data_IF_479678173929
#
_entry.id   IF_479678173929
#
_cell.length_a   1.000
_cell.length_b   1.000
_cell.length_c   1.000
_cell.angle_alpha   90.00
_cell.angle_beta   90.00
_cell.angle_gamma   90.00
#
_symmetry.space_group_name_H-M   'P 1'
#
loop_
_entity.id
_entity.type
_entity.pdbx_description
1 polymer ?
#
# COMPACT_ATOMS: atom_id res chain seq x y z
N UNK A 1 -7.55 32.26 12.55
CA UNK A 1 -9.39 32.13 11.35
C UNK A 1 -8.27 30.86 10.49
N UNK A 2 -9.62 29.50 11.41
CA UNK A 2 -9.49 28.75 10.65
C UNK A 2 -10.18 28.13 9.30
N UNK A 3 -9.44 27.92 8.00
CA UNK A 3 -10.00 27.93 6.88
C UNK A 3 -9.99 26.27 7.20
N UNK A 4 -11.87 26.26 6.98
CA UNK A 4 -12.49 25.30 6.93
C UNK A 4 -12.67 24.25 5.77
N UNK A 5 -11.97 23.05 5.50
CA UNK A 5 -11.74 22.24 4.45
C UNK A 5 -13.03 22.11 4.42
N UNK A 6 -13.17 21.71 2.60
CA UNK A 6 -14.84 21.26 2.74
C UNK A 6 -15.39 20.04 2.85
N UNK A 7 -15.66 19.91 4.22
CA UNK A 7 -16.31 18.61 4.73
C UNK A 7 -17.31 17.27 3.41
N UNK A 8 -16.30 16.67 3.21
CA UNK A 8 -16.65 15.62 2.79
C UNK A 8 -17.95 14.83 3.52
N UNK A 9 -19.17 15.10 2.62
CA UNK A 9 -20.65 14.58 3.00
C UNK A 9 -21.13 13.42 2.06
N UNK A 10 -21.55 12.45 2.23
CA UNK A 10 -21.88 11.01 1.65
C UNK A 10 -23.25 11.49 0.69
N UNK A 11 -22.90 11.20 -0.35
CA UNK A 11 -24.33 11.08 -0.86
C UNK A 11 -25.12 9.85 -0.96
N UNK A 12 -26.54 10.06 -0.95
CA UNK A 12 -27.45 8.75 -0.87
C UNK A 12 -26.97 7.88 -1.94
N UNK A 13 -26.98 5.85 -1.52
CA UNK A 13 -26.71 4.99 -2.25
C UNK A 13 -27.31 4.96 -3.45
N UNK A 14 -26.87 4.68 -4.82
CA UNK A 14 -27.42 3.78 -5.82
C UNK A 14 -27.19 2.14 -5.84
N UNK A 15 -27.62 1.61 -5.73
CA UNK A 15 -27.58 0.27 -6.14
C UNK A 15 -26.67 -0.38 -7.11
N UNK A 16 -25.59 -1.04 -7.06
CA UNK A 16 -24.13 -1.58 -7.10
C UNK A 16 -25.11 -2.19 -7.91
N UNK A 17 -24.86 -1.98 -9.84
CA UNK A 17 -25.16 -2.68 -10.90
C UNK A 17 -24.01 -4.04 -11.05
N UNK A 18 -24.61 -5.63 -10.69
CA UNK A 18 -23.79 -6.40 -10.72
C UNK A 18 -23.07 -6.47 -11.95
N UNK A 19 -21.79 -6.52 -11.35
CA UNK A 19 -20.62 -7.17 -12.30
C UNK A 19 -20.74 -8.88 -12.03
N UNK A 20 -21.11 -9.47 -13.11
CA UNK A 20 -20.91 -11.15 -12.86
C UNK A 20 -19.40 -11.53 -12.99
N UNK A 21 -19.16 -12.07 -12.08
CA UNK A 21 -18.01 -12.84 -11.60
C UNK A 21 -16.93 -13.76 -12.83
N UNK A 22 -16.52 -12.89 -13.63
CA UNK A 22 -15.79 -13.32 -14.87
C UNK A 22 -14.24 -14.29 -13.92
N UNK A 23 -14.49 -15.57 -14.25
CA UNK A 23 -13.62 -16.22 -14.19
C UNK A 23 -12.32 -15.93 -14.02
N UNK A 24 -11.63 -16.54 -12.92
CA UNK A 24 -10.45 -16.19 -12.96
C UNK A 24 -9.33 -16.52 -14.50
N UNK A 25 -9.11 -15.34 -14.87
CA UNK A 25 -8.20 -15.23 -16.28
C UNK A 25 -6.69 -14.89 -15.47
N UNK A 26 -6.44 -16.48 -15.94
CA UNK A 26 -4.86 -16.47 -16.01
C UNK A 26 -4.35 -15.01 -16.85
N UNK A 27 -3.47 -14.45 -16.29
CA UNK A 27 -3.10 -12.48 -16.52
C UNK A 27 -3.20 -12.65 -18.34
N UNK A 28 -3.23 -11.58 -18.24
CA UNK A 28 -3.91 -11.05 -19.30
C UNK A 28 -2.73 -10.23 -20.03
N UNK A 29 -2.34 -10.96 -21.30
CA UNK A 29 -1.05 -10.34 -21.90
C UNK A 29 -0.44 -9.20 -21.48
N UNK A 30 -0.85 -7.88 -21.56
CA UNK A 30 -0.69 -6.96 -21.31
C UNK A 30 0.19 -6.39 -19.71
N UNK A 31 -1.12 -7.17 -18.56
CA UNK A 31 -0.67 -7.65 -17.49
C UNK A 31 1.12 -7.98 -17.84
N UNK A 32 1.18 -9.12 -18.19
CA UNK A 32 2.79 -9.99 -18.76
C UNK A 32 3.39 -8.70 -19.30
N UNK A 33 3.23 -7.66 -19.92
CA UNK A 33 3.79 -6.74 -19.90
C UNK A 33 3.91 -5.54 -19.77
N UNK A 34 3.32 -5.47 -18.97
CA UNK A 34 3.25 -4.27 -17.95
C UNK A 34 4.65 -4.28 -16.58
N UNK A 35 4.59 -5.69 -16.68
CA UNK A 35 5.54 -6.69 -15.51
C UNK A 35 7.04 -6.43 -16.02
N UNK A 36 7.18 -6.20 -17.50
CA UNK A 36 8.52 -6.31 -18.13
C UNK A 36 9.08 -5.00 -18.01
N UNK A 37 8.38 -3.83 -17.62
CA UNK A 37 8.60 -2.61 -18.12
C UNK A 37 9.74 -2.28 -17.30
N UNK A 38 9.79 -2.60 -15.75
CA UNK A 38 10.56 -2.59 -15.36
C UNK A 38 12.01 -2.73 -15.25
N UNK A 39 12.35 -4.50 -15.46
CA UNK A 39 13.56 -5.36 -15.73
C UNK A 39 13.67 -4.42 -17.36
N UNK A 40 13.05 -4.33 -18.30
CA UNK A 40 13.46 -3.43 -19.40
C UNK A 40 14.21 -2.21 -19.28
N UNK A 41 13.75 -1.30 -18.51
CA UNK A 41 14.29 -0.23 -18.10
C UNK A 41 15.49 -0.65 -17.69
N UNK A 42 15.68 -0.85 -16.91
CA UNK A 42 17.18 -1.79 -16.19
C UNK A 42 17.79 -1.76 -17.09
N UNK A 43 17.65 -2.97 -18.39
CA UNK A 43 18.17 -3.53 -19.32
C UNK A 43 18.74 -2.58 -19.66
N UNK A 44 18.23 -1.58 -20.47
CA UNK A 44 18.14 -0.42 -21.23
C UNK A 44 19.36 0.09 -20.87
N UNK A 45 19.07 1.02 -19.27
CA UNK A 45 20.23 1.42 -18.51
C UNK A 45 21.40 0.92 -18.70
N UNK A 46 21.83 -0.52 -18.05
CA UNK A 46 23.08 -0.85 -18.32
C UNK A 46 23.55 -1.11 -19.84
N UNK A 47 22.61 -1.17 -21.01
CA UNK A 47 23.22 -1.48 -22.07
C UNK A 47 24.23 -0.27 -22.63
N UNK A 48 23.11 1.37 -22.11
CA UNK A 48 23.67 2.10 -22.57
C UNK A 48 24.76 2.79 -21.79
N UNK A 49 24.88 2.51 -20.47
CA UNK A 49 26.36 2.67 -19.39
C UNK A 49 27.52 2.05 -20.32
N UNK A 50 27.25 0.90 -20.54
CA UNK A 50 28.07 -0.13 -21.15
C UNK A 50 28.63 0.34 -21.94
N UNK A 51 28.10 0.67 -23.09
CA UNK A 51 28.34 1.23 -24.58
C UNK A 51 29.42 2.39 -24.68
N UNK A 52 28.58 3.44 -23.59
CA UNK A 52 29.74 4.70 -23.23
C UNK A 52 30.64 4.39 -22.89
N UNK A 53 30.90 3.76 -22.07
CA UNK A 53 31.89 3.34 -20.69
C UNK A 53 33.21 2.41 -21.66
N UNK A 54 32.66 2.13 -23.05
CA UNK A 54 33.33 1.29 -23.82
C UNK A 54 33.91 1.78 -24.85
N UNK A 55 33.20 3.31 -24.90
CA UNK A 55 33.71 4.05 -25.96
C UNK A 55 33.16 3.80 -27.64
N UNK A 56 32.18 2.97 -27.39
CA UNK A 56 31.73 1.84 -28.94
C UNK A 56 30.75 3.39 -29.44
N UNK A 57 30.78 4.41 -29.16
CA UNK A 57 29.69 5.20 -29.24
C UNK A 57 28.27 5.20 -30.25
N UNK A 58 27.62 5.59 -30.92
CA UNK A 58 26.37 5.44 -30.96
C UNK A 58 26.02 4.00 -31.80
N UNK A 59 25.99 2.53 -31.47
CA UNK A 59 25.98 1.27 -32.13
C UNK A 59 24.24 0.39 -31.74
N UNK A 60 24.44 -0.25 -32.48
CA UNK A 60 23.03 -0.93 -32.08
C UNK A 60 22.67 -1.58 -30.86
N UNK A 61 23.46 -1.54 -29.87
CA UNK A 61 23.57 -2.39 -28.64
C UNK A 61 23.01 -0.64 -27.98
N UNK A 62 23.56 0.36 -28.18
CA UNK A 62 23.29 1.91 -27.35
C UNK A 62 22.04 2.15 -27.67
N UNK A 63 21.53 1.92 -29.06
CA UNK A 63 20.38 2.33 -29.58
C UNK A 63 18.48 0.93 -29.64
N UNK A 64 19.45 -0.14 -29.00
CA UNK A 64 18.36 -0.79 -28.54
C UNK A 64 18.31 -0.53 -26.97
N UNK A 65 19.53 0.07 -26.46
CA UNK A 65 19.41 0.37 -24.86
C UNK A 65 18.50 1.62 -24.99
N UNK A 66 18.45 2.31 -25.45
CA UNK A 66 17.51 3.30 -25.77
C UNK A 66 15.98 2.79 -26.17
N UNK A 67 15.79 2.13 -27.60
CA UNK A 67 14.74 1.86 -27.30
C UNK A 67 13.89 0.80 -26.10
N UNK A 68 14.85 0.37 -25.33
CA UNK A 68 14.03 -0.23 -24.16
C UNK A 68 13.54 0.49 -22.92
N UNK A 69 14.50 1.86 -22.79
CA UNK A 69 14.50 2.87 -21.89
C UNK A 69 12.57 3.44 -22.21
N UNK A 70 12.75 3.78 -23.99
CA UNK A 70 11.93 4.65 -24.11
C UNK A 70 10.49 3.96 -24.19
N UNK A 71 10.57 2.44 -24.34
CA UNK A 71 9.47 1.28 -24.20
C UNK A 71 8.97 1.29 -22.99
N UNK A 72 9.96 1.39 -21.94
CA UNK A 72 9.54 1.12 -20.17
C UNK A 72 8.70 2.11 -20.51
N UNK A 73 9.25 3.30 -20.58
CA UNK A 73 8.39 4.40 -19.87
C UNK A 73 7.38 4.60 -20.34
N UNK A 74 7.19 4.37 -21.69
CA UNK A 74 5.46 4.73 -22.13
C UNK A 74 4.94 3.25 -21.42
N UNK A 75 5.24 2.06 -21.35
CA UNK A 75 4.95 1.14 -20.79
C UNK A 75 4.25 1.77 -18.99
N UNK A 76 5.51 2.26 -18.22
CA UNK A 76 5.03 2.84 -17.04
C UNK A 76 3.47 3.96 -17.27
N UNK A 77 3.67 4.71 -17.87
CA UNK A 77 2.49 5.76 -18.51
C UNK A 77 1.74 5.32 -18.70
N UNK A 78 1.25 4.10 -19.08
CA UNK A 78 0.12 3.65 -19.62
C UNK A 78 -0.09 2.71 -18.26
N UNK A 79 0.59 1.89 -17.91
CA UNK A 79 0.23 1.62 -16.28
C UNK A 79 -0.85 2.51 -15.55
N UNK A 80 0.54 3.58 -15.62
CA UNK A 80 -0.36 4.43 -14.61
C UNK A 80 -2.00 5.06 -14.87
N UNK A 81 -2.02 5.09 -16.32
CA UNK A 81 -3.31 5.67 -17.01
C UNK A 81 -4.12 4.41 -16.69
N UNK A 82 -4.11 3.45 -16.86
CA UNK A 82 -4.38 2.12 -16.75
C UNK A 82 -5.45 1.88 -15.43
N UNK A 83 -4.37 2.06 -14.74
CA UNK A 83 -5.10 1.63 -13.01
C UNK A 83 -5.32 3.26 -12.47
N UNK A 84 -4.94 4.28 -13.30
CA UNK A 84 -5.93 5.30 -12.50
C UNK A 84 -7.85 4.77 -12.51
N UNK A 85 -8.26 5.28 -11.24
CA UNK A 85 -9.94 4.97 -11.41
C UNK A 85 -10.66 5.80 -11.96
N UNK A 86 -11.58 5.53 -12.98
CA UNK A 86 -11.98 6.34 -13.93
C UNK A 86 -13.48 7.13 -13.08
N UNK A 87 -13.63 6.68 -12.46
CA UNK A 87 -14.87 7.33 -11.71
C UNK A 87 -14.54 7.33 -10.05
N UNK A 88 -15.26 8.50 -9.63
CA UNK A 88 -15.44 8.48 -8.08
C UNK A 88 -16.29 7.44 -7.29
N UNK A 89 -15.47 6.40 -6.67
CA UNK A 89 -16.09 5.17 -6.12
C UNK A 89 -16.75 5.49 -4.29
N UNK A 90 -17.70 5.15 -4.12
CA UNK A 90 -17.98 4.96 -2.48
C UNK A 90 -16.91 4.55 -1.95
N UNK A 91 -16.55 4.91 -1.05
CA UNK A 91 -15.52 3.96 0.10
C UNK A 91 -16.19 2.43 0.53
N UNK A 92 -15.33 1.58 0.05
CA UNK A 92 -15.72 0.41 1.39
C UNK A 92 -15.75 0.29 2.74
N UNK A 93 -16.36 -0.11 3.36
CA UNK A 93 -16.13 0.34 4.63
C UNK A 93 -15.35 -1.36 5.39
N UNK A 94 -14.11 -0.87 5.96
CA UNK A 94 -13.62 -2.05 6.80
C UNK A 94 -13.14 -1.74 8.28
N UNK A 95 -12.98 -3.04 8.39
CA UNK A 95 -12.20 -2.75 10.00
C UNK A 95 -11.25 -2.33 10.16
N UNK A 96 -10.72 -1.20 11.08
CA UNK A 96 -9.02 -0.92 11.39
C UNK A 96 -7.85 -1.93 11.93
N UNK A 97 -7.25 -2.25 11.02
CA UNK A 97 -6.24 -3.54 10.52
C UNK A 97 -5.36 -3.34 11.92
N UNK A 98 -5.42 -2.53 12.75
CA UNK A 98 -4.17 -2.08 13.99
C UNK A 98 -5.18 -2.06 15.38
N UNK A 99 -4.42 -2.02 16.54
CA UNK A 99 -5.42 -1.62 17.96
C UNK A 99 -3.95 -0.61 18.21
N UNK A 100 -4.83 0.36 19.25
CA UNK A 100 -4.12 1.66 19.54
C UNK A 100 -4.32 2.91 19.46
N UNK A 101 -3.63 3.91 19.47
CA UNK A 101 -3.46 5.09 19.14
C UNK A 101 -2.19 4.95 17.91
N UNK A 102 -2.72 5.70 16.55
CA UNK A 102 -1.72 5.80 15.30
C UNK A 102 -1.65 7.00 15.16
N UNK A 103 -0.89 7.34 13.98
CA UNK A 103 -1.06 8.63 13.46
C UNK A 103 -1.45 8.18 11.84
N UNK A 104 -2.10 9.53 11.38
CA UNK A 104 -2.13 8.94 9.74
C UNK A 104 -1.29 9.81 8.98
N UNK A 105 -0.62 9.08 7.64
CA UNK A 105 0.83 9.54 6.80
C UNK A 105 0.26 9.38 5.73
N UNK A 106 0.77 9.81 4.39
CA UNK A 106 0.41 9.72 2.83
C UNK A 106 -1.16 9.22 2.74
N UNK A 107 -2.19 10.20 3.34
CA UNK A 107 -3.73 9.76 3.36
C UNK A 107 -4.47 10.23 2.45
N UNK A 108 -5.63 9.69 1.68
CA UNK A 108 -5.73 9.76 0.84
C UNK A 108 -7.31 11.22 1.06
N UNK A 109 -7.18 11.20 2.51
CA UNK A 109 -8.00 12.51 3.24
C UNK A 109 -7.60 13.79 2.91
N UNK A 110 -5.62 13.51 2.90
CA UNK A 110 -5.63 14.51 2.84
C UNK A 110 -5.18 15.05 1.01
N UNK A 111 -4.85 13.92 0.19
CA UNK A 111 -4.54 13.90 -1.45
C UNK A 111 -4.59 12.92 -1.84
N UNK A 112 -5.56 12.60 -3.20
CA UNK A 112 -5.70 12.04 -3.90
C UNK A 112 -4.71 11.96 -5.45
N UNK A 113 -3.99 11.00 -5.63
CA UNK A 113 -3.67 10.06 -4.99
C UNK A 113 -2.72 10.27 -3.93
N UNK A 114 -2.90 9.70 -3.00
CA UNK A 114 -2.26 9.14 -1.73
C UNK A 114 -0.39 9.56 -1.98
N UNK A 115 -0.56 8.66 -2.85
CA UNK A 115 0.49 7.89 -3.21
C UNK A 115 1.01 7.66 -4.95
N UNK A 116 0.82 6.98 -5.65
CA UNK A 116 0.35 6.60 -7.12
C UNK A 116 -0.47 5.95 -7.93
N UNK A 117 -1.01 6.59 -8.64
CA UNK A 117 -2.19 5.28 -9.71
C UNK A 117 -1.62 3.75 -9.86
N UNK A 118 0.01 3.79 -9.95
CA UNK A 118 0.84 2.30 -9.85
C UNK A 118 0.35 1.49 -9.13
N UNK A 119 0.46 0.63 -9.36
CA UNK A 119 -0.03 -0.58 -7.77
C UNK A 119 -0.93 -0.70 -7.15
N UNK A 120 -2.28 0.27 -7.62
CA UNK A 120 -3.22 -0.09 -7.09
C UNK A 120 -3.18 1.18 -5.74
N UNK A 121 -2.21 2.48 -5.68
CA UNK A 121 -1.78 2.51 -4.57
C UNK A 121 -3.05 4.33 -4.17
N UNK A 122 -4.10 4.30 -5.01
CA UNK A 122 -4.88 5.34 -5.73
C UNK A 122 -5.15 5.87 -4.31
N UNK A 123 -5.33 5.21 -3.29
CA UNK A 123 -5.95 5.06 -2.13
C UNK A 123 -5.36 4.62 -0.82
N UNK A 124 -4.84 4.62 -0.64
CA UNK A 124 -3.52 3.76 -0.10
C UNK A 124 -3.16 4.78 0.78
N UNK A 125 -2.62 4.87 2.17
CA UNK A 125 -2.37 5.02 3.83
C UNK A 125 -1.38 4.31 4.26
N UNK A 126 -0.49 5.03 5.28
CA UNK A 126 0.33 4.35 5.77
C UNK A 126 0.27 5.22 7.33
N UNK A 127 0.15 4.54 8.27
CA UNK A 127 0.14 4.49 9.62
C UNK A 127 1.00 4.34 10.24
N UNK A 128 1.66 5.02 11.22
CA UNK A 128 2.82 4.73 12.94
C UNK A 128 2.03 4.88 13.68
N UNK A 129 2.36 3.85 14.57
CA UNK A 129 1.55 3.78 16.26
C UNK A 129 2.58 5.09 17.07
N UNK A 130 1.32 6.02 17.99
CA UNK A 130 2.01 6.74 18.71
C UNK A 130 1.25 6.45 19.80
N UNK A 131 1.74 5.68 20.49
CA UNK A 131 1.41 5.36 21.96
C UNK A 131 1.75 7.04 23.05
N UNK A 132 0.67 7.30 23.75
CA UNK A 132 0.70 8.25 24.61
C UNK A 132 2.48 8.40 25.58
N UNK A 133 2.74 9.43 24.97
CA UNK A 133 4.17 10.09 25.95
C UNK A 133 4.87 9.64 25.09
N UNK A 134 5.24 8.75 23.74
CA UNK A 134 5.80 8.82 22.53
C UNK A 134 6.27 9.98 22.33
N UNK A 135 7.67 10.34 21.92
CA UNK A 135 8.33 11.50 21.20
C UNK A 135 7.96 11.51 19.80
N UNK A 136 7.24 12.62 19.50
CA UNK A 136 6.55 12.58 17.97
C UNK A 136 7.83 11.94 16.88
N UNK A 137 7.33 11.59 15.85
CA UNK A 137 8.59 11.15 14.22
C UNK A 137 8.81 12.44 14.35
N UNK A 138 10.60 12.21 14.30
CA UNK A 138 11.11 14.05 13.87
C UNK A 138 11.65 13.34 12.48
N UNK A 139 11.52 14.13 11.32
CA UNK A 139 12.57 14.33 10.58
C UNK A 139 13.25 14.94 10.58
N UNK A 140 14.53 14.74 11.09
CA UNK A 140 16.00 15.25 11.23
C UNK A 140 16.55 15.47 9.82
N UNK A 141 16.28 17.24 9.62
CA UNK A 141 17.01 17.09 7.90
C UNK A 141 18.57 16.86 7.63
N UNK A 142 19.47 16.92 8.62
CA UNK A 142 20.71 16.84 8.33
C UNK A 142 21.78 15.50 8.87
N UNK A 143 21.00 15.17 10.10
CA UNK A 143 22.32 14.05 10.26
C UNK A 143 21.48 12.65 11.26
N UNK A 144 20.28 12.60 11.38
CA UNK A 144 19.41 12.01 11.79
C UNK A 144 20.14 10.68 11.52
N UNK A 145 20.89 9.65 12.35
CA UNK A 145 21.49 8.62 12.22
C UNK A 145 20.48 7.13 11.92
N UNK A 146 20.93 6.62 10.81
CA UNK A 146 19.97 5.02 10.24
C UNK A 146 19.64 4.67 11.80
N UNK A 147 18.67 4.62 12.47
CA UNK A 147 17.91 3.58 13.17
C UNK A 147 17.85 2.33 12.82
N UNK A 148 17.37 1.42 14.24
CA UNK A 148 17.39 0.17 13.81
C UNK A 148 15.95 0.43 13.80
N UNK A 149 14.92 -0.41 13.42
CA UNK A 149 13.49 -0.53 13.67
C UNK A 149 13.06 -0.85 14.42
N UNK A 150 13.61 -1.39 15.48
CA UNK A 150 13.57 -1.68 17.17
C UNK A 150 12.69 -0.42 18.10
N UNK A 151 13.83 0.63 17.44
CA UNK A 151 13.68 1.86 18.35
C UNK A 151 12.19 2.73 18.05
N UNK A 152 11.75 2.29 17.16
CA UNK A 152 9.99 2.74 16.77
C UNK A 152 8.86 2.00 17.50
N UNK A 153 8.12 2.92 17.68
CA UNK A 153 7.23 2.24 18.57
C UNK A 153 5.92 1.38 17.69
N UNK A 154 6.42 1.91 16.71
CA UNK A 154 5.10 0.78 15.60
C UNK A 154 5.88 -0.05 15.37
N UNK A 155 6.98 -0.59 15.43
CA UNK A 155 8.08 -2.07 14.91
C UNK A 155 7.25 -2.86 16.08
N UNK A 156 6.95 -3.64 15.30
CA UNK A 156 6.64 -5.25 16.27
C UNK A 156 5.12 -5.30 16.64
N UNK A 157 4.08 -3.88 16.26
CA UNK A 157 2.45 -3.75 16.39
C UNK A 157 2.20 -4.74 15.14
N UNK A 158 0.51 -5.76 16.38
CA UNK A 158 0.17 -6.32 15.44
C UNK A 158 -0.79 -5.74 14.26
N UNK A 159 -0.87 -6.53 12.87
CA UNK A 159 -1.29 -5.86 11.78
C UNK A 159 -2.27 -6.72 11.65
N UNK A 160 -3.71 -6.43 11.64
CA UNK A 160 -5.13 -7.28 11.73
C UNK A 160 -5.54 -7.63 10.20
N UNK A 161 -6.44 -8.23 9.73
CA UNK A 161 -6.98 -8.27 8.89
C UNK A 161 -8.17 -7.34 8.86
N UNK A 162 -8.22 -6.31 7.47
CA UNK A 162 -9.38 -5.52 7.57
C UNK A 162 -11.00 -6.26 7.41
N UNK A 163 -11.02 -6.84 6.80
CA UNK A 163 -12.54 -7.69 6.71
C UNK A 163 -12.02 -9.77 6.40
N UNK A 164 -13.69 -10.14 6.98
CA UNK A 164 -13.68 -11.50 5.94
C UNK A 164 -12.80 -12.28 4.87
N UNK A 165 -11.90 -13.08 5.00
CA UNK A 165 -11.73 -13.27 3.40
C UNK A 165 -10.80 -14.80 3.21
N UNK A 166 -10.25 -14.95 2.48
CA UNK A 166 -9.29 -15.62 2.11
C UNK A 166 -7.34 -15.03 1.75
N UNK A 167 -6.61 -15.36 2.21
CA UNK A 167 -5.03 -14.90 2.02
C UNK A 167 -4.81 -15.55 0.79
N UNK A 168 -4.76 -14.65 0.06
CA UNK A 168 -4.26 -14.74 -1.82
C UNK A 168 -2.65 -14.69 -2.03
N UNK A 169 -1.85 -14.34 -1.05
CA UNK A 169 -0.70 -14.27 -0.66
C UNK A 169 0.13 -13.88 0.34
N UNK A 170 1.07 -14.19 0.79
CA UNK A 170 1.74 -13.85 2.26
C UNK A 170 3.05 -14.31 1.85
N UNK A 171 4.24 -13.39 2.48
CA UNK A 171 5.17 -13.35 2.04
C UNK A 171 6.18 -12.15 3.21
N UNK A 172 7.15 -13.44 4.03
CA UNK A 172 7.66 -12.71 5.16
C UNK A 172 9.39 -13.16 4.97
N UNK A 173 9.91 -13.08 3.52
CA UNK A 173 11.41 -12.96 3.97
C UNK A 173 12.21 -11.96 3.59
N UNK A 174 11.88 -10.96 3.67
CA UNK A 174 12.40 -9.68 3.23
C UNK A 174 13.07 -9.20 4.61
N UNK A 175 13.73 -8.98 4.60
CA UNK A 175 14.44 -8.31 5.87
C UNK A 175 14.06 -6.81 6.01
N UNK A 176 14.55 -6.72 7.25
CA UNK A 176 14.27 -5.08 7.69
C UNK A 176 15.19 -3.95 8.03
N UNK A 177 15.03 -3.42 7.70
CA UNK A 177 16.35 -1.97 7.23
C UNK A 177 16.08 -0.96 8.27
N UNK A 178 17.31 -0.35 8.06
CA UNK A 178 17.43 0.98 8.89
C UNK A 178 16.56 2.34 8.75
N UNK A 179 15.83 2.77 9.49
CA UNK A 179 15.28 4.01 9.02
C UNK A 179 16.00 4.98 8.16
N UNK A 180 14.76 5.80 7.20
CA UNK A 180 15.85 7.05 6.21
C UNK A 180 15.20 7.82 6.87
N UNK A 181 15.03 8.39 7.84
CA UNK A 181 14.61 10.29 8.30
C UNK A 181 14.86 10.95 8.27
N UNK A 182 16.42 11.09 7.31
CA UNK A 182 17.09 12.44 6.91
C UNK A 182 17.07 12.46 5.52
N UNK A 183 17.53 13.58 4.89
CA UNK A 183 17.97 13.94 3.69
C UNK A 183 18.58 12.80 2.77
N UNK A 184 20.04 12.66 3.36
CA UNK A 184 20.74 11.51 2.90
C UNK A 184 19.62 9.91 2.74
N UNK A 185 19.35 9.85 4.01
CA UNK A 185 18.39 8.86 3.66
C UNK A 185 17.31 8.74 2.80
N UNK A 186 16.78 9.95 2.83
CA UNK A 186 15.60 10.32 1.76
C UNK A 186 16.26 9.55 0.49
N UNK A 187 17.23 10.34 0.00
CA UNK A 187 17.71 10.50 -1.03
C UNK A 187 17.78 8.85 -1.68
N UNK A 188 18.58 8.12 -0.27
CA UNK A 188 18.80 6.64 -0.54
C UNK A 188 17.63 5.93 -0.54
N UNK A 189 16.29 6.16 -0.09
CA UNK A 189 14.98 5.54 -0.13
C UNK A 189 14.64 6.12 -1.80
N UNK A 190 14.58 6.53 -2.11
CA UNK A 190 14.54 7.26 -3.43
C UNK A 190 15.54 6.57 -4.81
N UNK A 191 16.33 5.87 -4.42
CA UNK A 191 17.59 5.63 -5.11
C UNK A 191 17.04 4.16 -5.18
N UNK A 192 17.01 3.51 -3.86
CA UNK A 192 16.78 2.11 -3.67
C UNK A 192 15.20 2.12 -4.23
N UNK A 193 14.39 2.80 -3.57
CA UNK A 193 12.86 2.95 -4.53
C UNK A 193 12.93 2.59 -5.95
N UNK A 194 13.09 3.28 -6.78
CA UNK A 194 13.93 3.07 -8.35
C UNK A 194 14.69 1.75 -8.75
N UNK A 195 15.70 1.48 -7.82
CA UNK A 195 16.29 -0.12 -8.12
C UNK A 195 15.13 -1.21 -7.98
N UNK A 196 14.49 -1.16 -6.64
CA UNK A 196 13.13 -2.08 -6.64
C UNK A 196 12.09 -2.30 -7.60
N UNK A 197 12.03 -1.07 -7.80
CA UNK A 197 10.97 -0.39 -9.20
C UNK A 197 11.10 -1.18 -10.63
N UNK A 198 12.38 -2.03 -10.79
CA UNK A 198 12.81 -2.64 -12.06
C UNK A 198 12.77 -3.94 -11.51
N UNK A 199 12.13 -4.10 -10.75
CA UNK A 199 12.01 -5.57 -10.21
C UNK A 199 10.35 -6.08 -10.27
N UNK A 200 9.79 -7.07 -9.39
CA UNK A 200 8.89 -7.74 -8.85
C UNK A 200 8.21 -6.62 -7.71
N UNK A 201 6.87 -6.61 -8.32
CA UNK A 201 6.34 -5.94 -7.17
C UNK A 201 6.62 -5.70 -5.39
N UNK A 202 6.76 -6.85 -4.98
CA UNK A 202 7.12 -7.65 -3.77
C UNK A 202 8.31 -6.81 -3.46
N UNK A 203 9.34 -6.46 -4.18
CA UNK A 203 10.47 -5.41 -3.43
C UNK A 203 9.99 -4.38 -3.22
N UNK A 204 8.67 -3.82 -3.53
CA UNK A 204 8.14 -2.34 -3.06
C UNK A 204 7.56 -2.38 -1.69
N UNK A 205 6.49 -3.32 -1.73
CA UNK A 205 6.07 -4.20 -0.55
C UNK A 205 6.38 -4.56 0.43
N UNK A 206 7.95 -5.05 0.30
CA UNK A 206 8.61 -5.80 1.23
C UNK A 206 7.68 -7.09 1.79
N UNK A 207 7.27 -7.14 3.06
CA UNK A 207 7.23 -8.27 3.67
C UNK A 207 5.08 -7.87 3.54
N UNK A 208 4.78 -8.81 3.19
CA UNK A 208 3.22 -8.66 2.95
C UNK A 208 1.94 -9.62 3.28
N UNK A 209 0.80 -9.10 3.32
CA UNK A 209 -0.52 -10.24 3.47
C UNK A 209 -1.32 -9.41 2.23
N UNK A 210 -1.64 -10.15 1.27
CA UNK A 210 -3.01 -9.79 0.66
C UNK A 210 -4.17 -10.58 0.87
N UNK A 211 -5.15 -10.37 1.50
CA UNK A 211 -6.67 -10.97 1.45
C UNK A 211 -7.67 -10.62 0.81
N UNK A 212 -8.19 -11.74 0.26
CA UNK A 212 -9.20 -11.00 -1.29
C UNK A 212 -10.65 -11.58 -0.10
N UNK A 213 -11.70 -10.26 0.23
CA UNK A 213 -12.53 -10.49 0.37
C UNK A 213 -13.91 -11.80 0.02
N UNK A 214 -14.30 -12.30 1.00
CA UNK A 214 -15.27 -13.48 0.63
C UNK A 214 -16.33 -12.92 -0.14
N UNK A 215 -17.18 -11.72 0.17
CA UNK A 215 -18.44 -11.56 -0.62
C UNK A 215 -19.10 -11.42 0.52
N UNK A 216 -20.14 -10.74 0.58
CA UNK A 216 -21.40 -10.88 1.35
C UNK A 216 -22.63 -12.24 0.99
N UNK A 217 -22.18 -13.00 1.52
CA UNK A 217 -22.65 -14.54 1.53
C UNK A 217 -21.87 -15.62 2.61
N UNK A 218 -20.98 -14.69 3.13
CA UNK A 218 -20.47 -15.87 4.80
C UNK A 218 -21.23 -15.33 5.68
N UNK A 219 -22.27 -15.79 6.15
CA UNK A 219 -23.28 -15.43 7.50
C UNK A 219 -22.00 -14.71 8.45
N UNK A 220 -22.53 -13.38 8.86
CA UNK A 220 -21.85 -12.03 9.81
C UNK A 220 -22.90 -12.26 10.70
N UNK A 221 -22.85 -12.77 11.82
CA UNK A 221 -23.47 -12.48 13.10
C UNK A 221 -23.06 -11.39 13.45
N UNK A 222 -22.89 -10.18 13.18
CA UNK A 222 -22.57 -8.72 13.16
C UNK A 222 -22.44 -8.11 12.48
N UNK A 223 -22.21 -6.66 12.74
CA UNK A 223 -22.64 -5.26 12.04
C UNK A 223 -20.98 -5.19 11.08
N UNK A 224 -20.93 -7.06 10.19
CA UNK A 224 -19.71 -6.74 9.28
C UNK A 224 -19.86 -6.16 7.59
N UNK A 225 -18.75 -4.87 7.96
CA UNK A 225 -18.92 -4.22 6.67
C UNK A 225 -19.33 -5.17 5.02
N UNK A 226 -20.35 -4.59 4.51
CA UNK A 226 -20.27 -5.05 3.26
C UNK A 226 -19.22 -4.62 2.40
N UNK A 227 -18.14 -5.87 2.47
CA UNK A 227 -17.05 -5.92 1.43
C UNK A 227 -17.36 -6.14 0.20
N UNK A 228 -17.39 -5.54 -1.79
CA UNK A 228 -17.37 -6.32 -2.35
C UNK A 228 -16.87 -7.38 -2.49
N UNK A 229 -17.14 -8.70 -3.10
CA UNK A 229 -16.72 -9.71 -3.41
C UNK A 229 -15.20 -9.93 -4.19
N UNK A 230 -14.21 -9.76 -4.14
CA UNK A 230 -12.76 -9.63 -5.10
C UNK A 230 -12.23 -8.52 -4.46
N UNK A 231 -12.59 -7.49 -4.06
CA UNK A 231 -11.64 -6.59 -3.26
C UNK A 231 -10.48 -7.11 -2.65
N UNK A 232 -9.32 -6.97 -2.44
CA UNK A 232 -8.44 -7.36 -2.09
C UNK A 232 -7.42 -6.17 -1.29
N UNK A 233 -7.47 -6.59 -0.21
CA UNK A 233 -6.53 -5.86 1.36
C UNK A 233 -5.23 -6.09 1.18
N UNK A 234 -4.25 -4.97 0.88
CA UNK A 234 -2.98 -5.34 1.06
C UNK A 234 -2.26 -4.60 1.68
N UNK A 235 -1.80 -5.46 3.15
CA UNK A 235 -0.88 -5.00 4.37
C UNK A 235 0.22 -5.22 4.17
N UNK A 236 1.30 -4.10 4.07
CA UNK A 236 2.66 -4.29 3.53
C UNK A 236 3.49 -3.23 4.71
N UNK A 237 4.86 -3.89 4.07
CA UNK A 237 5.78 -3.35 4.95
C UNK A 237 6.11 -4.65 6.33
N UNK A 238 5.49 -5.63 6.41
CA UNK A 238 5.44 -6.09 7.21
C UNK A 238 6.90 -6.87 8.07
N UNK A 239 6.98 -7.01 9.53
CA UNK A 239 8.35 -7.66 9.78
C UNK A 239 8.88 -9.36 9.27
N UNK A 240 9.54 -9.03 9.23
CA UNK A 240 10.68 -10.27 8.73
C UNK A 240 10.31 -11.42 9.64
N UNK A 241 9.42 -12.74 9.10
CA UNK A 241 8.57 -13.38 9.55
C UNK A 241 7.80 -13.90 10.52
N UNK A 242 7.12 -12.21 10.25
CA UNK A 242 6.14 -12.00 11.44
C UNK A 242 4.44 -12.47 10.85
N UNK A 243 3.99 -12.70 9.10
CA UNK A 243 3.06 -13.56 9.03
C UNK A 243 2.97 -14.48 9.39
N UNK A 244 1.64 -14.85 9.81
CA UNK A 244 1.14 -16.19 10.82
C UNK A 244 0.12 -16.81 9.94
N UNK A 245 0.14 -16.11 8.52
CA UNK A 245 -0.89 -16.89 8.01
C UNK A 245 -0.29 -17.47 6.61
N UNK A 246 -1.11 -18.61 6.10
CA UNK A 246 -0.42 -18.86 4.81
C UNK A 246 -1.49 -18.90 3.47
N UNK A 247 -1.22 -18.84 2.74
CA UNK A 247 -1.88 -18.61 0.78
C UNK A 247 -3.52 -19.47 1.16
N UNK A 248 -4.05 -19.59 1.04
CA UNK A 248 -5.62 -20.05 0.96
C UNK A 248 -6.44 -20.71 2.44
N UNK A 249 -5.52 -19.86 3.40
CA UNK A 249 -5.99 -20.03 4.69
C UNK A 249 -7.04 -18.91 4.55
N UNK A 250 -8.34 -19.22 5.55
CA UNK A 250 -9.31 -18.03 5.64
C UNK A 250 -9.33 -17.43 6.85
N UNK A 251 -9.44 -16.21 6.80
CA UNK A 251 -9.27 -15.22 8.02
C UNK A 251 -10.51 -13.94 8.14
N UNK A 252 -10.39 -14.03 9.86
CA UNK A 252 -11.90 -13.27 9.87
C UNK A 252 -11.04 -11.59 10.19
N UNK A 253 -11.99 -10.49 9.89
CA UNK A 253 -12.06 -9.44 10.62
C UNK A 253 -11.47 -9.42 11.76
N UNK A 254 -10.23 -8.60 12.18
CA UNK A 254 -9.64 -8.70 13.40
C UNK A 254 -8.56 -9.63 13.28
N UNK A 255 -8.54 -10.43 13.03
CA UNK A 255 -7.46 -11.92 13.04
C UNK A 255 -5.71 -11.10 12.70
N UNK A 256 -5.28 -11.70 13.47
CA UNK A 256 -3.64 -10.85 13.46
C UNK A 256 -2.88 -11.49 12.23
N UNK A 257 -2.57 -10.88 11.58
CA UNK A 257 -1.53 -11.41 9.85
C UNK A 257 -0.27 -11.24 9.98
N UNK A 258 0.15 -10.55 11.25
CA UNK A 258 1.41 -10.69 10.91
C UNK A 258 2.10 -9.31 12.06
N UNK A 259 3.34 -8.79 12.17
CA UNK A 259 3.52 -7.85 12.30
C UNK A 259 4.66 -6.34 11.94
N UNK A 260 3.77 -4.93 12.08
CA UNK A 260 4.67 -3.77 11.46
C UNK A 260 5.96 -4.03 11.37
N UNK A 261 6.48 -3.59 10.50
CA UNK A 261 8.18 -4.13 10.09
C UNK A 261 8.51 -2.58 9.48
N UNK A 262 9.91 -3.25 8.96
CA UNK A 262 10.34 -1.41 8.17
C UNK A 262 10.97 -3.07 6.67
N UNK A 263 10.22 -3.55 6.00
CA UNK A 263 10.59 -4.43 4.76
C UNK A 263 10.50 -2.96 3.52
N UNK A 264 10.87 -3.95 2.40
CA UNK A 264 10.52 -3.50 1.39
C UNK A 264 10.95 -1.45 0.99
N UNK A 265 10.18 -0.74 0.53
CA UNK A 265 10.13 0.73 -0.52
C UNK A 265 9.55 1.45 1.50
N UNK A 266 10.12 1.64 2.10
CA UNK A 266 9.78 1.93 3.65
C UNK A 266 10.52 2.98 4.33
N UNK A 267 10.52 3.97 4.62
CA UNK A 267 11.16 5.22 5.28
C UNK A 267 11.79 4.65 6.65
N UNK A 268 10.61 3.99 7.78
CA UNK A 268 10.50 4.15 9.15
C UNK A 268 9.45 3.06 9.15
N UNK A 269 9.03 2.38 10.48
CA UNK A 269 8.79 1.57 10.43
C UNK A 269 7.28 1.88 10.41
N UNK A 270 6.30 1.28 9.47
CA UNK A 270 4.91 1.98 9.76
C UNK A 270 3.92 0.82 8.56
N UNK A 271 2.30 0.37 8.67
CA UNK A 271 1.84 -0.26 8.22
C UNK A 271 1.16 0.49 6.54
N UNK A 272 1.54 -0.13 5.66
CA UNK A 272 1.07 0.40 4.40
C UNK A 272 -0.53 -0.25 3.90
N UNK A 273 -1.41 0.47 4.13
CA UNK A 273 -2.52 -0.44 3.52
C UNK A 273 -3.07 -0.06 2.39
N UNK A 274 -3.67 -0.91 1.33
CA UNK A 274 -4.26 -0.23 0.91
C UNK A 274 -5.82 -1.42 -0.05
N UNK A 275 -6.66 -0.93 -0.47
CA UNK A 275 -7.32 -1.51 -1.02
C UNK A 275 -7.47 -2.05 -2.50
N UNK A 276 -7.94 -2.70 -3.51
CA UNK A 276 -7.60 -3.10 -4.62
C UNK A 276 -8.83 -3.66 -5.31
N UNK A 277 -9.18 -3.40 -6.49
CA UNK A 277 -10.41 -4.03 -7.41
C UNK A 277 -9.72 -5.48 -7.97
N UNK A 278 -9.06 -5.80 -7.21
CA UNK A 278 -8.43 -7.35 -8.00
C UNK A 278 -7.38 -7.71 -7.98
N UNK A 279 -6.82 -8.85 -7.94
CA UNK A 279 -5.94 -9.25 -7.01
C UNK A 279 -4.69 -9.30 -7.73
N UNK A 280 -4.36 -8.79 -9.18
CA UNK A 280 -2.93 -8.40 -9.84
C UNK A 280 -2.94 -7.18 -9.62
N UNK A 281 -1.92 -6.57 -8.43
CA UNK A 281 -1.47 -5.73 -8.31
C UNK A 281 -0.89 -4.31 -9.30
N UNK A 282 -0.64 -5.00 -10.67
CA UNK A 282 0.46 -4.66 -11.97
C UNK A 282 -1.01 -4.51 -12.81
N UNK A 283 -2.51 -4.41 -12.75
CA UNK A 283 -3.71 -4.24 -13.35
C UNK A 283 -4.81 -3.18 -12.88
N UNK A 284 -4.74 -4.16 -11.41
CA UNK A 284 -5.56 -3.59 -10.07
C UNK A 284 -5.68 -2.33 -10.05
N UNK A 285 -6.95 -1.71 -9.95
CA UNK A 285 -7.21 0.18 -9.29
C UNK A 285 -7.18 0.04 -8.31
N UNK A 286 -6.96 0.84 -7.32
CA UNK A 286 -7.51 1.19 -5.97
C UNK A 286 -8.69 1.25 -5.52
N UNK A 287 -9.23 1.18 -4.90
CA UNK A 287 -10.34 1.11 -4.23
C UNK A 287 -10.29 1.64 -3.03
N UNK A 288 -11.44 3.20 -2.70
CA UNK A 288 -11.35 3.87 -1.48
C UNK A 288 -12.22 2.95 -0.54
N UNK A 289 -11.39 3.29 0.83
CA UNK A 289 -12.17 2.75 2.26
C UNK A 289 -12.18 3.56 3.05
N UNK A 290 -13.26 3.01 3.85
CA UNK A 290 -13.13 4.03 5.69
C UNK A 290 -13.36 2.66 6.49
N UNK A 291 -13.06 3.66 7.45
CA UNK A 291 -13.14 2.72 9.00
C UNK A 291 -13.63 3.75 9.82
N UNK A 292 -14.25 3.22 11.48
CA UNK A 292 -14.48 3.91 12.10
C UNK A 292 -13.34 3.87 13.40
N UNK A 293 -12.99 5.44 13.78
CA UNK A 293 -12.06 5.48 14.55
C UNK A 293 -12.46 6.95 15.88
N UNK A 294 -11.30 6.90 16.57
CA UNK A 294 -12.26 8.05 17.80
C UNK A 294 -10.80 8.99 17.46
N UNK A 295 -11.62 10.08 17.29
CA UNK A 295 -10.15 11.25 16.83
C UNK A 295 -9.53 11.79 18.48
N UNK A 296 -8.58 12.74 18.29
CA UNK A 296 -7.97 13.10 19.26
C UNK A 296 -8.73 13.58 20.65
N UNK A 297 -10.12 14.10 20.41
CA UNK A 297 -11.23 14.46 21.37
C UNK A 297 -12.32 13.37 21.76
N UNK A 298 -11.39 11.98 21.54
CA UNK A 298 -12.69 10.57 21.35
C UNK A 298 -13.71 10.97 20.87
N UNK A 299 -13.98 11.69 19.77
CA UNK A 299 -15.26 11.19 19.23
C UNK A 299 -15.10 10.30 17.98
N UNK A 300 -16.21 9.63 17.96
CA UNK A 300 -16.06 8.63 16.31
C UNK A 300 -16.56 9.61 15.59
N UNK A 301 -14.96 8.81 14.48
CA UNK A 301 -15.28 9.68 13.35
C UNK A 301 -15.44 8.20 12.19
N UNK A 302 -15.83 8.54 10.93
CA UNK A 302 -16.07 7.51 9.77
C UNK A 302 -15.28 7.93 8.99
N UNK A 303 -14.70 7.39 8.21
CA UNK A 303 -12.96 7.85 7.70
C UNK A 303 -11.75 7.62 6.97
N UNK A 304 -10.97 7.83 6.70
CA UNK A 304 -9.47 7.51 6.98
C UNK A 304 -9.15 8.68 7.72
N UNK A 305 -7.95 8.53 8.84
CA UNK A 305 -7.12 10.04 9.20
C UNK A 305 -6.89 10.48 7.88
N UNK A 306 -6.35 12.01 8.03
CA UNK A 306 -5.33 12.49 7.43
C UNK A 306 -4.15 12.44 7.77
N UNK A 307 -3.34 13.72 7.02
CA UNK A 307 -1.98 13.63 7.18
C UNK A 307 -1.75 13.89 8.80
N UNK A 308 -0.65 13.53 9.17
CA UNK A 308 -0.48 13.87 10.47
C UNK A 308 -1.69 13.86 11.59
N UNK A 309 -2.81 13.57 11.38
CA UNK A 309 -3.99 12.99 12.39
C UNK A 309 -3.91 12.15 12.93
N UNK A 310 -3.90 12.29 14.76
CA UNK A 310 -3.97 10.86 15.58
C UNK A 310 -5.32 10.47 15.62
N UNK A 311 -5.31 9.51 16.04
CA UNK A 311 -6.53 8.42 15.80
C UNK A 311 -6.25 6.95 16.94
N UNK A 312 -7.21 6.67 17.53
CA UNK A 312 -7.56 5.51 17.94
C UNK A 312 -8.14 4.72 17.65
N UNK A 313 -8.06 3.15 17.43
CA UNK A 313 -8.61 2.47 16.64
C UNK A 313 -9.52 1.66 17.54
N UNK A 314 -10.94 1.54 17.55
CA UNK A 314 -11.84 1.23 18.26
C UNK A 314 -11.80 -0.31 17.58
N UNK A 315 -11.75 -0.61 18.89
CA UNK A 315 -11.85 -2.70 18.66
C UNK A 315 -13.35 -2.78 18.53
N UNK A 316 -13.41 -3.83 17.35
CA UNK A 316 -14.40 -4.64 17.45
C UNK A 316 -15.58 -5.05 18.50
N UNK A 317 -16.52 -4.64 18.38
CA UNK A 317 -17.94 -5.04 19.78
C UNK A 317 -17.28 -4.20 21.16
N UNK A 318 -17.09 -2.71 20.57
CA UNK A 318 -16.84 -1.90 22.10
C UNK A 318 -18.59 -1.12 22.05
N UNK A 319 -19.08 -1.20 21.25
CA UNK A 319 -20.59 -0.58 20.54
C UNK A 319 -21.29 -1.23 21.29
N UNK A 320 -21.53 -1.04 22.48
CA UNK A 320 -23.43 -0.99 23.04
C UNK A 320 -23.52 0.57 23.55
#
# INVERSE_FOLDING_TARGET
MRVEGPAWRPRPRRPYGGASPSLCRQGSPVASLLRLSGPALGLGAVLIIVTVSLGRGIGPAYLLGVALVVLSLVGQFLQTRLQRPAREQDPVPVAVPVRGRWRGLNSPASKVPSHTHRLAQTYALDITHEPEGASPRALDPFWAPMRRPEGFPSFGQEVLAPFDGEVIAAHGTSRDHLSRLSLPGIAYLLLEGFVRSLGSPRHLLGNHVMVRAAGSGAAHDGDGADVPAGTVAVLAHLRRGSPTVQVGERVRAGQVLGQCGNSGNSSDPHVHVQLMDGPDITTAKGVPFTWRFLDEEGAVQTGVPANEELFTAIAEGATR
#
